data_IF_888208181403
#
_entry.id   IF_888208181403
#
_cell.length_a   1.000
_cell.length_b   1.000
_cell.length_c   1.000
_cell.angle_alpha   90.00
_cell.angle_beta   90.00
_cell.angle_gamma   90.00
#
_symmetry.space_group_name_H-M   'P 1'
#
loop_
_entity.id
_entity.type
_entity.pdbx_description
1 polymer ?
#
# COMPACT_ATOMS: atom_id res chain seq x y z
N UNK A 1 18.12 48.47 46.14
CA UNK A 1 16.64 48.03 45.60
C UNK A 1 16.61 47.92 44.14
N UNK A 2 17.14 46.45 43.65
CA UNK A 2 17.24 46.37 41.99
C UNK A 2 16.14 45.53 41.55
N UNK A 3 15.98 46.29 40.49
CA UNK A 3 15.02 45.74 39.14
C UNK A 3 15.00 45.92 37.97
N UNK A 4 16.03 45.81 37.00
CA UNK A 4 15.68 44.57 36.78
C UNK A 4 14.68 44.86 35.29
N UNK A 5 15.08 44.54 34.05
CA UNK A 5 13.98 44.84 32.90
C UNK A 5 13.03 43.66 32.37
N UNK A 6 11.79 44.16 32.44
CA UNK A 6 10.67 43.34 31.55
C UNK A 6 11.32 43.09 30.07
N UNK A 7 11.92 42.13 29.82
CA UNK A 7 11.92 41.51 28.20
C UNK A 7 10.69 41.35 28.22
N UNK A 8 9.62 41.77 26.88
CA UNK A 8 8.90 41.05 26.19
C UNK A 8 8.87 39.90 25.64
N UNK A 9 9.04 38.61 25.86
CA UNK A 9 9.23 37.44 25.45
C UNK A 9 7.64 37.48 24.09
N UNK A 10 7.92 37.71 23.24
CA UNK A 10 7.22 37.01 21.91
C UNK A 10 7.24 35.72 22.11
N UNK A 11 5.86 35.33 22.38
CA UNK A 11 5.66 34.24 21.43
C UNK A 11 5.85 34.06 20.58
N UNK A 12 6.75 32.33 20.23
CA UNK A 12 6.09 31.88 18.48
C UNK A 12 4.84 31.36 18.41
N UNK A 13 4.29 32.36 17.69
CA UNK A 13 3.19 31.07 17.09
C UNK A 13 3.04 30.08 16.71
N UNK A 14 2.19 29.09 17.61
CA UNK A 14 2.73 27.80 17.40
C UNK A 14 1.83 27.61 16.06
N UNK A 15 2.45 27.07 14.99
CA UNK A 15 2.76 26.15 13.82
C UNK A 15 1.29 25.20 14.15
N UNK A 16 0.03 26.02 13.76
CA UNK A 16 -0.85 25.10 14.10
C UNK A 16 -1.24 24.10 12.46
N UNK A 17 -1.45 23.02 12.93
CA UNK A 17 -1.47 21.79 12.17
C UNK A 17 -2.38 22.16 10.84
N UNK A 18 -2.28 22.05 9.71
CA UNK A 18 -3.27 21.93 8.81
C UNK A 18 -4.43 21.10 9.81
N UNK A 19 -5.72 21.46 9.44
CA UNK A 19 -7.01 20.47 10.31
C UNK A 19 -7.75 20.45 9.11
N UNK A 20 -7.94 19.21 8.40
CA UNK A 20 -8.67 18.70 7.31
C UNK A 20 -9.88 18.39 7.78
N UNK A 21 -10.98 18.66 8.60
CA UNK A 21 -12.47 18.16 8.81
C UNK A 21 -12.94 17.55 7.64
N UNK A 22 -13.66 16.35 7.95
CA UNK A 22 -14.10 15.24 7.12
C UNK A 22 -14.93 16.60 5.89
N UNK A 23 -14.26 16.50 4.52
CA UNK A 23 -14.38 17.78 3.66
C UNK A 23 -15.76 18.64 3.78
N UNK A 24 -16.56 19.14 4.09
CA UNK A 24 -17.62 19.91 3.69
C UNK A 24 -18.16 20.26 2.24
N UNK A 25 -16.84 20.16 1.67
CA UNK A 25 -16.96 19.83 0.09
C UNK A 25 -15.97 19.66 -0.74
N UNK A 26 -15.52 19.20 -1.55
CA UNK A 26 -14.72 19.20 -3.08
C UNK A 26 -13.59 20.75 -2.85
N UNK A 27 -14.86 21.46 -2.50
CA UNK A 27 -14.18 22.89 -2.78
C UNK A 27 -13.09 23.26 -1.86
N UNK A 28 -13.11 22.74 -0.41
CA UNK A 28 -12.37 23.54 0.37
C UNK A 28 -11.05 22.33 0.57
N UNK A 29 -10.87 20.98 0.27
CA UNK A 29 -10.21 20.13 0.02
C UNK A 29 -8.89 21.15 -1.26
N UNK A 30 -9.99 21.83 -2.46
CA UNK A 30 -9.13 22.37 -3.14
C UNK A 30 -8.28 23.65 -2.96
N UNK A 31 -9.33 24.47 -1.97
CA UNK A 31 -8.49 25.81 -1.57
C UNK A 31 -7.51 25.35 -0.51
N UNK A 32 -7.34 24.23 -0.24
CA UNK A 32 -6.30 23.95 1.14
C UNK A 32 -5.08 23.52 0.46
N UNK A 33 -4.95 23.55 -1.21
CA UNK A 33 -3.78 22.72 -1.33
C UNK A 33 -2.31 23.23 -1.52
N UNK A 34 -1.34 22.71 -1.16
CA UNK A 34 -0.29 23.35 -0.67
C UNK A 34 0.28 24.17 -1.56
N UNK A 35 0.99 25.11 -1.26
CA UNK A 35 1.61 25.85 -2.53
C UNK A 35 2.99 25.74 -2.41
N UNK A 36 3.50 25.06 -1.36
CA UNK A 36 5.52 24.72 -1.09
C UNK A 36 5.31 23.19 -0.66
N UNK A 37 6.85 22.63 -1.42
CA UNK A 37 6.95 21.19 -0.66
C UNK A 37 6.52 21.14 0.74
N UNK A 38 7.14 21.65 1.54
CA UNK A 38 7.05 22.34 3.14
C UNK A 38 6.04 21.59 3.70
N UNK A 39 4.55 22.09 3.01
CA UNK A 39 2.89 22.62 3.73
C UNK A 39 2.55 20.81 3.10
N UNK A 40 3.20 20.27 1.74
CA UNK A 40 2.74 19.06 1.28
C UNK A 40 2.35 17.99 2.43
N UNK A 41 3.75 17.78 3.14
CA UNK A 41 3.46 16.64 4.13
C UNK A 41 2.29 16.95 5.49
N UNK A 42 2.65 18.18 5.91
CA UNK A 42 1.64 18.40 7.18
C UNK A 42 -0.04 18.23 6.30
N UNK A 43 0.00 18.90 4.92
CA UNK A 43 -1.65 18.19 4.49
C UNK A 43 -2.02 17.24 4.11
N UNK A 44 -1.10 16.83 3.69
CA UNK A 44 -1.36 14.87 3.10
C UNK A 44 -1.48 14.37 5.09
N UNK A 45 -1.32 14.76 5.76
CA UNK A 45 -1.09 13.79 7.20
C UNK A 45 -2.86 14.03 7.31
N UNK A 46 -3.11 15.80 7.32
CA UNK A 46 -4.20 15.87 7.77
C UNK A 46 -5.20 15.56 7.13
N UNK A 47 -4.98 15.10 6.03
CA UNK A 47 -5.94 14.55 4.60
C UNK A 47 -6.33 13.31 5.24
N UNK A 48 -5.14 12.62 5.24
CA UNK A 48 -5.66 11.26 5.95
C UNK A 48 -6.53 10.99 6.73
N UNK A 49 -5.88 12.02 8.16
CA UNK A 49 -6.37 11.75 8.97
C UNK A 49 -8.08 12.46 9.79
N UNK A 50 -8.42 13.07 8.98
CA UNK A 50 -9.33 13.91 8.47
C UNK A 50 -10.82 12.77 7.96
N UNK A 51 -9.83 11.79 7.08
CA UNK A 51 -10.85 10.68 6.43
C UNK A 51 -10.67 9.28 6.38
N UNK A 52 -9.90 9.13 7.83
CA UNK A 52 -9.94 7.98 8.18
C UNK A 52 -11.05 7.37 7.83
N UNK A 53 -12.40 7.28 8.30
CA UNK A 53 -13.41 6.22 8.09
C UNK A 53 -13.75 6.27 6.87
N UNK A 54 -13.45 7.53 5.71
CA UNK A 54 -13.70 7.30 4.61
C UNK A 54 -12.68 6.54 3.66
N UNK A 55 -11.20 6.56 4.37
CA UNK A 55 -10.37 5.72 3.50
C UNK A 55 -10.16 4.08 4.05
N UNK A 56 -10.68 3.84 5.78
CA UNK A 56 -10.73 2.96 6.48
C UNK A 56 -12.05 2.04 6.08
N UNK A 57 -13.25 2.34 5.48
CA UNK A 57 -14.34 1.57 5.34
C UNK A 57 -14.81 1.90 4.28
N UNK A 58 -14.96 3.13 4.09
CA UNK A 58 -16.47 3.30 2.81
C UNK A 58 -15.31 3.17 1.38
N UNK A 59 -14.36 3.33 1.24
CA UNK A 59 -13.21 2.69 0.24
C UNK A 59 -13.76 1.58 -0.13
N UNK A 60 -13.01 0.32 0.92
CA UNK A 60 -12.99 -1.14 0.83
C UNK A 60 -14.57 -1.46 0.66
N UNK A 61 -15.44 -1.18 1.07
CA UNK A 61 -16.82 -1.04 1.10
C UNK A 61 -17.46 -0.89 -0.32
N UNK A 62 -17.03 0.30 -1.28
CA UNK A 62 -17.92 0.71 -2.38
C UNK A 62 -16.77 -0.33 -3.30
N UNK A 63 -15.36 -0.58 -2.87
CA UNK A 63 -14.63 -1.15 -3.96
C UNK A 63 -15.06 -2.71 -4.05
N UNK A 64 -15.40 -3.58 -3.20
CA UNK A 64 -15.50 -4.83 -2.44
C UNK A 64 -17.30 -4.82 -3.97
N UNK A 65 -18.14 -3.76 -3.44
CA UNK A 65 -19.52 -3.84 -3.84
C UNK A 65 -19.57 -3.86 -5.37
N UNK A 66 -18.25 -2.72 -6.19
CA UNK A 66 -18.34 -2.78 -7.37
C UNK A 66 -17.50 -4.05 -8.22
N UNK A 67 -16.53 -4.68 -7.14
CA UNK A 67 -16.03 -5.83 -8.12
C UNK A 67 -17.22 -7.02 -8.00
N UNK A 68 -17.95 -7.27 -6.96
CA UNK A 68 -18.76 -8.03 -6.80
C UNK A 68 -19.82 -7.92 -7.69
N UNK A 69 -20.27 -6.87 -8.01
CA UNK A 69 -21.30 -6.30 -8.85
C UNK A 69 -21.02 -6.45 -10.06
N UNK A 70 -19.80 -6.13 -10.30
CA UNK A 70 -19.29 -6.50 -11.63
C UNK A 70 -19.44 -7.93 -12.40
N UNK A 71 -18.81 -7.87 -11.85
CA UNK A 71 -18.91 -9.92 -11.69
C UNK A 71 -20.03 -10.44 -12.28
N UNK A 72 -20.77 -10.27 -10.71
CA UNK A 72 -22.41 -10.50 -11.22
C UNK A 72 -23.37 -9.99 -11.98
N UNK A 73 -22.89 -8.60 -12.62
CA UNK A 73 -23.39 -7.60 -13.60
C UNK A 73 -24.66 -7.35 -13.37
N UNK A 74 -24.91 -6.89 -12.13
CA UNK A 74 -25.58 -6.02 -11.48
C UNK A 74 -25.97 -4.75 -12.55
N UNK A 75 -27.23 -4.64 -12.91
CA UNK A 75 -27.74 -3.28 -13.46
C UNK A 75 -27.38 -1.61 -12.70
N UNK A 76 -27.35 -1.99 -12.03
CA UNK A 76 -27.22 -0.60 -11.38
C UNK A 76 -25.94 0.21 -11.51
N UNK A 77 -24.71 -1.07 -12.24
CA UNK A 77 -23.12 -0.85 -12.06
C UNK A 77 -23.15 -0.22 -14.05
N UNK A 78 -22.96 0.66 -14.69
CA UNK A 78 -22.39 0.96 -15.93
C UNK A 78 -21.78 -0.04 -16.72
N UNK A 79 -21.80 -0.98 -17.72
CA UNK A 79 -21.14 -1.88 -18.22
C UNK A 79 -19.46 -1.11 -18.25
N UNK A 80 -19.16 0.73 -18.36
CA UNK A 80 -18.34 1.37 -18.53
C UNK A 80 -17.38 1.20 -17.63
N UNK A 81 -18.31 0.92 -16.29
CA UNK A 81 -17.40 1.36 -14.41
C UNK A 81 -17.39 -0.03 -14.25
N UNK A 82 -17.84 -1.14 -14.76
CA UNK A 82 -17.35 -2.98 -14.61
C UNK A 82 -16.03 -2.88 -14.68
N UNK A 83 -15.50 -3.17 -13.85
CA UNK A 83 -13.72 -3.55 -13.40
C UNK A 83 -13.09 -2.24 -14.23
N UNK A 84 -13.85 -1.19 -13.96
CA UNK A 84 -12.84 0.01 -14.30
C UNK A 84 -11.36 0.31 -14.01
N UNK A 85 -10.40 0.19 -14.82
CA UNK A 85 -9.08 -0.54 -14.27
C UNK A 85 -8.78 1.08 -13.64
N UNK A 86 -8.93 2.24 -14.27
CA UNK A 86 -8.25 3.53 -13.17
C UNK A 86 -9.36 3.68 -12.20
N UNK A 87 -10.22 3.36 -11.99
CA UNK A 87 -10.74 2.99 -10.65
C UNK A 87 -10.43 2.27 -9.70
N UNK A 88 -9.85 1.04 -10.07
CA UNK A 88 -9.07 -0.31 -9.25
C UNK A 88 -7.85 0.01 -8.63
N UNK A 89 -6.92 0.76 -9.81
CA UNK A 89 -5.78 1.41 -9.30
C UNK A 89 -6.06 2.82 -8.13
N UNK A 90 -7.08 3.85 -8.64
CA UNK A 90 -7.09 4.63 -7.52
C UNK A 90 -7.77 4.28 -5.94
N UNK A 91 -8.81 3.48 -6.18
CA UNK A 91 -9.08 2.91 -5.06
C UNK A 91 -7.86 2.20 -4.05
N UNK A 92 -6.95 1.71 -4.79
CA UNK A 92 -5.75 1.15 -4.53
C UNK A 92 -4.59 2.15 -3.90
N UNK A 93 -4.59 3.02 -4.11
CA UNK A 93 -3.80 4.47 -4.17
C UNK A 93 -4.03 4.57 -2.50
N UNK A 94 -5.92 5.41 -3.06
CA UNK A 94 -6.19 5.77 -1.68
C UNK A 94 -6.43 4.98 -0.48
N UNK A 95 -6.42 3.49 -0.43
CA UNK A 95 -6.74 2.99 0.58
C UNK A 95 -4.95 2.42 1.33
N UNK A 96 -4.14 2.37 0.64
CA UNK A 96 -2.63 2.67 0.61
C UNK A 96 -1.86 4.00 1.07
N UNK A 97 -2.95 5.18 0.91
CA UNK A 97 -2.45 6.05 1.65
C UNK A 97 -1.90 6.45 3.04
N UNK A 98 -2.85 5.82 3.47
CA UNK A 98 -2.13 6.46 5.15
C UNK A 98 -0.67 5.64 5.73
N UNK A 99 -0.54 4.58 4.65
CA UNK A 99 0.53 4.07 5.05
C UNK A 99 1.63 5.00 4.00
N UNK A 100 1.28 5.20 2.77
CA UNK A 100 2.45 5.63 1.67
C UNK A 100 2.57 7.23 2.70
N UNK A 101 1.67 8.35 3.44
CA UNK A 101 2.05 9.45 3.94
C UNK A 101 3.07 9.09 4.59
N UNK A 102 2.84 7.91 5.75
CA UNK A 102 3.66 7.37 7.00
C UNK A 102 4.97 7.29 6.66
N UNK A 103 4.99 6.91 5.26
CA UNK A 103 6.59 6.75 5.16
C UNK A 103 6.72 7.49 4.55
N UNK A 104 6.63 8.01 3.50
CA UNK A 104 7.12 8.78 2.57
C UNK A 104 8.27 10.28 3.30
N UNK A 105 8.26 10.83 4.21
CA UNK A 105 8.67 11.70 5.29
C UNK A 105 10.10 10.64 5.49
N UNK A 106 10.32 9.32 5.58
CA UNK A 106 11.19 8.26 6.32
C UNK A 106 12.05 8.33 5.17
N UNK A 107 11.98 8.28 3.81
CA UNK A 107 12.21 8.00 2.26
C UNK A 107 13.58 8.64 2.53
N UNK A 108 14.96 8.05 2.95
CA UNK A 108 16.18 8.20 2.27
C UNK A 108 16.71 8.05 0.80
N UNK A 109 17.54 8.32 0.57
CA UNK A 109 17.95 8.10 -0.54
C UNK A 109 18.22 6.61 -1.13
N UNK A 110 18.37 5.74 0.09
CA UNK A 110 18.06 4.11 0.68
C UNK A 110 16.25 3.54 0.14
N UNK A 111 15.91 4.66 0.64
CA UNK A 111 14.17 4.58 0.68
C UNK A 111 14.37 4.07 -0.79
N UNK A 112 14.18 5.62 -1.78
CA UNK A 112 13.63 5.56 -3.04
C UNK A 112 15.09 4.62 -3.84
N UNK A 113 16.17 4.15 -3.86
CA UNK A 113 16.55 2.68 -4.25
C UNK A 113 16.02 1.53 -3.96
N UNK A 114 15.11 1.09 -2.47
CA UNK A 114 15.08 0.36 -2.06
C UNK A 114 13.60 0.03 -3.03
N UNK A 115 12.87 0.99 -3.17
CA UNK A 115 11.59 1.24 -3.93
C UNK A 115 11.35 1.10 -5.43
N UNK A 116 12.86 1.61 -5.97
CA UNK A 116 13.13 1.32 -7.08
C UNK A 116 13.53 -0.33 -7.49
N UNK A 117 14.23 -0.88 -6.64
CA UNK A 117 14.39 -2.59 -6.62
C UNK A 117 13.09 -3.01 -6.11
N UNK A 118 11.96 -2.75 -5.53
CA UNK A 118 11.29 -4.07 -5.20
C UNK A 118 10.26 -3.34 -6.57
N UNK A 119 10.28 -2.18 -7.14
CA UNK A 119 9.50 -2.28 -8.49
C UNK A 119 9.96 -2.95 -9.76
N UNK A 120 11.33 -3.01 -9.80
CA UNK A 120 12.18 -3.58 -10.34
C UNK A 120 11.87 -5.00 -10.44
N UNK A 121 11.80 -5.59 -8.97
CA UNK A 121 11.88 -7.00 -8.93
C UNK A 121 10.20 -7.35 -8.88
N UNK A 122 9.26 -6.73 -9.16
CA UNK A 122 7.17 -6.39 -9.63
C UNK A 122 7.75 -6.86 -10.77
N UNK A 123 8.15 -6.12 -11.24
CA UNK A 123 7.88 -6.31 -12.90
C UNK A 123 8.90 -7.77 -13.17
N UNK A 124 10.09 -8.31 -12.79
CA UNK A 124 10.53 -9.40 -13.25
C UNK A 124 10.46 -10.40 -12.61
N UNK A 125 9.70 -10.60 -11.74
CA UNK A 125 8.99 -11.77 -11.09
C UNK A 125 7.82 -12.16 -11.84
N UNK A 126 6.84 -11.08 -11.80
CA UNK A 126 5.90 -10.86 -12.70
C UNK A 126 6.06 -11.30 -14.27
N UNK A 127 7.14 -10.98 -14.77
CA UNK A 127 7.13 -11.42 -16.42
C UNK A 127 7.99 -12.61 -16.42
N UNK A 128 7.92 -13.40 -15.21
CA UNK A 128 8.63 -14.54 -15.46
C UNK A 128 7.54 -15.48 -14.88
N UNK A 129 6.63 -15.00 -14.53
CA UNK A 129 5.57 -15.48 -13.90
C UNK A 129 4.61 -16.21 -15.11
N UNK A 130 4.36 -14.70 -15.70
CA UNK A 130 3.68 -14.63 -17.11
C UNK A 130 3.99 -15.79 -18.14
N UNK A 131 5.29 -15.72 -18.73
CA UNK A 131 5.85 -16.22 -19.27
C UNK A 131 6.84 -17.31 -19.06
N UNK A 132 6.71 -18.25 -18.03
CA UNK A 132 7.42 -19.09 -17.80
C UNK A 132 6.67 -20.24 -16.90
N UNK A 133 5.65 -19.89 -16.25
CA UNK A 133 4.85 -20.53 -15.49
C UNK A 133 5.17 -20.29 -13.56
N UNK A 134 6.37 -19.58 -13.77
CA UNK A 134 7.43 -19.96 -12.28
C UNK A 134 7.33 -17.80 -11.84
N UNK A 135 7.49 -18.11 -10.62
CA UNK A 135 7.27 -18.99 -9.35
C UNK A 135 5.46 -19.76 -9.19
N UNK A 136 4.58 -18.80 -9.97
CA UNK A 136 3.35 -18.65 -9.44
C UNK A 136 2.45 -19.86 -10.12
N UNK A 137 3.16 -20.69 -11.31
CA UNK A 137 1.86 -21.55 -11.76
C UNK A 137 1.65 -20.66 -13.13
N UNK A 138 1.21 -21.76 -14.27
CA UNK A 138 0.97 -20.54 -15.46
C UNK A 138 -0.34 -19.91 -15.34
N UNK A 139 -0.07 -18.90 -15.58
CA UNK A 139 -1.48 -18.13 -15.22
C UNK A 139 -1.78 -16.98 -16.37
N UNK A 140 -3.00 -16.63 -16.92
CA UNK A 140 -3.32 -15.96 -17.56
C UNK A 140 -4.28 -14.72 -17.32
N UNK A 141 -4.03 -13.13 -17.39
CA UNK A 141 -4.72 -12.38 -16.98
C UNK A 141 -6.62 -12.19 -17.73
N UNK A 142 -7.65 -12.35 -17.32
CA UNK A 142 -8.85 -12.48 -17.36
C UNK A 142 -9.42 -10.99 -17.91
N UNK A 143 -9.39 -10.05 -16.55
CA UNK A 143 -9.52 -8.76 -16.57
C UNK A 143 -8.33 -8.00 -16.09
N UNK A 144 -8.13 -6.84 -17.41
CA UNK A 144 -7.05 -6.14 -17.20
C UNK A 144 -7.12 -4.80 -16.02
N UNK A 145 -6.24 -5.07 -15.49
CA UNK A 145 -5.90 -4.08 -14.28
C UNK A 145 -5.00 -2.54 -14.93
N UNK A 146 -5.12 -2.41 -15.96
CA UNK A 146 -4.80 -1.15 -16.86
C UNK A 146 -4.02 -1.34 -17.93
N UNK A 147 -3.37 0.01 -18.41
CA UNK A 147 -2.30 -0.47 -19.31
C UNK A 147 -1.10 -2.08 -19.23
N UNK A 148 -0.95 -3.00 -19.50
CA UNK A 148 -0.36 -3.92 -20.16
C UNK A 148 0.85 -4.15 -21.41
N UNK A 149 2.08 -4.48 -20.22
CA UNK A 149 3.10 -4.02 -21.00
C UNK A 149 3.42 -5.62 -20.98
N UNK A 150 3.76 -6.02 -22.33
CA UNK A 150 3.96 -7.35 -22.62
C UNK A 150 3.25 -8.49 -21.30
N UNK A 151 2.01 -8.29 -21.08
CA UNK A 151 1.18 -9.05 -20.52
C UNK A 151 0.85 -8.91 -18.93
N UNK A 152 2.08 -8.04 -18.35
CA UNK A 152 2.43 -7.20 -17.05
C UNK A 152 1.68 -6.05 -16.52
N UNK A 153 0.64 -5.81 -16.02
CA UNK A 153 0.17 -4.48 -15.69
C UNK A 153 1.06 -3.60 -14.93
N UNK A 154 1.26 -2.49 -15.75
CA UNK A 154 1.61 -1.37 -15.68
C UNK A 154 2.00 -0.52 -14.07
N UNK A 155 0.50 -0.81 -13.58
CA UNK A 155 0.09 -0.79 -11.97
C UNK A 155 0.51 -1.62 -10.87
N UNK A 156 1.27 -2.73 -11.71
CA UNK A 156 1.49 -3.78 -10.85
C UNK A 156 2.15 -3.22 -9.03
N UNK A 157 3.11 -2.40 -9.28
CA UNK A 157 4.09 -2.07 -8.04
C UNK A 157 2.83 -1.32 -7.03
N UNK A 158 2.01 -0.68 -7.50
CA UNK A 158 1.07 0.05 -6.85
C UNK A 158 0.10 -0.93 -5.93
N UNK A 159 0.10 -2.14 -6.28
CA UNK A 159 -1.22 -3.32 -5.78
C UNK A 159 -0.29 -4.18 -4.32
N UNK A 160 1.27 -4.49 -5.25
CA UNK A 160 2.18 -5.50 -4.57
C UNK A 160 2.80 -4.46 -3.34
N UNK A 161 3.34 -3.44 -3.71
CA UNK A 161 4.17 -2.91 -2.26
C UNK A 161 3.47 -2.42 -1.33
N UNK A 162 2.48 -1.68 -1.18
CA UNK A 162 1.84 -1.33 -0.28
C UNK A 162 1.67 -2.25 0.29
N UNK A 163 0.82 -3.66 0.05
CA UNK A 163 1.35 -4.92 0.64
C UNK A 163 2.14 -5.64 1.90
N UNK A 164 2.90 -5.60 0.95
CA UNK A 164 4.20 -5.62 1.74
C UNK A 164 5.32 -4.99 2.84
N UNK A 165 5.14 -3.74 2.38
CA UNK A 165 5.06 -2.86 3.17
C UNK A 165 4.11 -2.84 4.30
N UNK A 166 2.93 -2.87 4.45
CA UNK A 166 2.13 -2.69 5.57
C UNK A 166 2.17 -3.60 6.28
N UNK A 167 2.84 -5.34 6.12
CA UNK A 167 3.27 -6.56 6.50
C UNK A 167 4.45 -6.19 6.97
N UNK A 168 5.47 -5.27 6.38
CA UNK A 168 7.02 -5.31 6.95
C UNK A 168 6.32 -4.30 8.26
N UNK A 169 5.73 -3.02 8.48
CA UNK A 169 5.18 -2.49 9.48
C UNK A 169 4.66 -2.70 10.22
N UNK A 170 3.57 -3.97 10.21
CA UNK A 170 3.08 -4.52 11.20
C UNK A 170 4.12 -5.27 11.98
N UNK A 171 5.23 -6.13 11.25
CA UNK A 171 6.33 -7.20 11.82
C UNK A 171 6.70 -6.03 12.73
N UNK A 172 7.23 -4.63 12.19
CA UNK A 172 8.13 -4.08 13.43
C UNK A 172 7.06 -2.99 14.70
N UNK A 173 5.92 -2.78 14.22
CA UNK A 173 4.61 -2.46 15.40
C UNK A 173 5.01 -3.96 16.40
N UNK A 174 4.27 -5.16 15.74
CA UNK A 174 4.52 -6.06 16.82
C UNK A 174 5.47 -6.79 17.79
N UNK A 175 6.65 -6.87 17.05
CA UNK A 175 8.07 -7.50 17.28
C UNK A 175 8.88 -6.08 18.57
N UNK A 176 8.67 -4.94 18.37
CA UNK A 176 8.92 -4.08 19.53
C UNK A 176 10.38 -4.20 18.98
N UNK A 177 11.70 -4.36 19.76
CA UNK A 177 12.72 -4.42 19.75
C UNK A 177 13.11 -5.49 19.24
N UNK A 178 12.18 -6.47 19.43
CA UNK A 178 12.72 -7.87 18.83
C UNK A 178 13.05 -8.31 17.28
N UNK A 179 12.35 -7.10 16.76
CA UNK A 179 12.46 -7.01 15.34
C UNK A 179 14.13 -6.20 14.86
N UNK A 180 14.86 -5.95 15.07
CA UNK A 180 16.01 -6.37 15.26
C UNK A 180 16.66 -7.76 14.53
N UNK A 181 16.21 -8.70 14.75
CA UNK A 181 16.22 -9.79 14.46
C UNK A 181 15.74 -10.14 12.92
N UNK A 182 16.61 -10.11 11.83
CA UNK A 182 15.86 -10.39 10.39
C UNK A 182 15.58 -11.50 10.36
N UNK A 183 16.24 -13.27 11.59
CA UNK A 183 15.54 -14.03 11.03
C UNK A 183 13.52 -14.11 11.82
N UNK A 184 13.58 -13.33 12.83
CA UNK A 184 12.08 -12.26 13.03
C UNK A 184 11.70 -11.73 12.58
N UNK A 185 11.81 -11.16 11.44
CA UNK A 185 11.22 -10.25 10.56
C UNK A 185 10.35 -11.01 9.44
N UNK A 186 11.22 -12.26 9.33
CA UNK A 186 11.47 -13.08 7.93
C UNK A 186 10.17 -14.02 8.45
N UNK A 187 10.32 -14.48 9.64
CA UNK A 187 9.53 -15.28 10.47
C UNK A 187 7.26 -14.66 10.40
N UNK A 188 7.37 -13.41 10.61
CA UNK A 188 6.16 -12.83 10.83
C UNK A 188 5.78 -11.70 9.41
N UNK A 189 6.64 -11.57 8.56
CA UNK A 189 6.18 -11.09 7.48
C UNK A 189 5.96 -11.95 6.15
N UNK A 190 6.63 -12.89 6.10
CA UNK A 190 6.65 -14.19 4.92
C UNK A 190 4.89 -14.82 5.41
N UNK A 191 4.77 -15.09 6.49
CA UNK A 191 3.62 -15.86 6.73
C UNK A 191 2.25 -14.54 6.88
N UNK A 192 1.81 -13.14 6.89
CA UNK A 192 1.65 -12.32 6.82
C UNK A 192 1.39 -12.39 5.71
N UNK A 193 2.18 -12.58 4.86
CA UNK A 193 1.92 -12.04 2.74
C UNK A 193 1.20 -13.19 2.42
N UNK A 194 1.55 -14.07 2.91
CA UNK A 194 0.91 -15.60 2.70
C UNK A 194 -0.52 -15.86 2.65
N UNK A 195 -0.50 -15.62 4.19
CA UNK A 195 -2.51 -15.27 4.46
C UNK A 195 -2.75 -14.49 3.91
N UNK A 196 -2.46 -13.29 3.18
CA UNK A 196 -2.81 -12.08 2.57
C UNK A 196 -3.62 -12.74 1.27
N UNK A 197 -2.25 -13.50 0.71
CA UNK A 197 -2.87 -13.94 -0.84
C UNK A 197 -3.58 -15.18 -0.98
N UNK A 198 -3.72 -16.25 0.47
CA UNK A 198 -4.52 -17.04 0.77
C UNK A 198 -6.15 -16.47 0.95
N UNK A 199 -6.16 -15.14 0.70
CA UNK A 199 -7.53 -14.35 0.76
C UNK A 199 -7.29 -13.99 -0.74
N UNK A 200 -6.58 -13.19 -0.87
CA UNK A 200 -6.90 -12.55 -2.45
C UNK A 200 -7.05 -13.17 -3.19
N UNK A 201 -5.85 -14.34 -3.65
CA UNK A 201 -5.74 -15.12 -4.94
C UNK A 201 -7.12 -15.73 -5.25
N UNK A 202 -7.57 -16.86 -4.18
CA UNK A 202 -9.07 -17.15 -4.68
C UNK A 202 -10.64 -16.31 -4.75
N UNK A 203 -10.02 -15.03 -4.43
CA UNK A 203 -11.40 -14.11 -4.52
C UNK A 203 -11.04 -13.80 -6.27
N UNK A 204 -9.75 -12.98 -6.21
CA UNK A 204 -9.62 -13.05 -7.79
C UNK A 204 -9.95 -13.82 -9.03
N UNK A 205 -9.80 -15.11 -8.62
CA UNK A 205 -9.53 -16.29 -9.50
C UNK A 205 -10.92 -16.16 -9.37
N UNK A 206 -12.34 -15.87 -8.41
CA UNK A 206 -13.00 -16.33 -8.78
C UNK A 206 -13.96 -14.91 -9.27
N UNK A 207 -13.53 -13.70 -9.09
CA UNK A 207 -13.84 -12.80 -10.03
C UNK A 207 -13.60 -12.50 -11.66
N UNK A 208 -12.48 -13.82 -11.90
CA UNK A 208 -12.09 -13.63 -13.61
C UNK A 208 -10.94 -12.84 -13.48
N UNK A 209 -10.08 -12.43 -12.28
CA UNK A 209 -9.04 -11.55 -12.33
C UNK A 209 -8.07 -12.25 -13.33
N UNK A 210 -7.78 -13.43 -13.25
CA UNK A 210 -6.67 -14.58 -13.62
C UNK A 210 -7.28 -15.89 -13.37
N UNK A 211 -6.50 -16.63 -13.93
CA UNK A 211 -7.03 -18.31 -13.96
C UNK A 211 -5.72 -18.67 -14.19
N UNK A 212 -5.63 -19.99 -13.63
CA UNK A 212 -4.42 -21.30 -13.51
C UNK A 212 -4.63 -22.01 -14.27
N UNK A 213 -3.72 -22.60 -15.35
CA UNK A 213 -4.31 -23.10 -16.76
C UNK A 213 -4.32 -24.54 -16.01
N UNK A 214 -3.62 -25.20 -15.12
CA UNK A 214 -3.57 -26.42 -14.36
C UNK A 214 -4.38 -26.72 -13.20
N UNK A 215 -5.18 -25.32 -12.91
CA UNK A 215 -6.24 -25.15 -11.83
C UNK A 215 -5.23 -25.24 -10.53
N UNK A 216 -5.57 -25.62 -9.33
CA UNK A 216 -4.58 -25.82 -7.89
C UNK A 216 -5.77 -26.40 -7.02
N UNK A 217 -5.04 -26.56 -6.19
CA UNK A 217 -5.89 -27.50 -4.70
C UNK A 217 -6.63 -26.63 -3.98
N UNK A 218 -5.89 -25.37 -3.78
CA UNK A 218 -6.94 -24.20 -2.90
C UNK A 218 -7.41 -23.25 -3.85
N UNK A 219 -8.77 -23.06 -4.04
CA UNK A 219 -9.94 -22.99 -4.87
C UNK A 219 -8.99 -22.22 -6.50
N UNK A 220 -8.78 -23.27 -6.86
CA UNK A 220 -8.12 -23.60 -7.88
C UNK A 220 -7.09 -22.74 -8.10
N UNK A 221 -6.06 -22.27 -7.27
CA UNK A 221 -4.45 -21.52 -6.63
C UNK A 221 -3.98 -22.70 -7.13
N UNK A 222 -2.83 -23.08 -7.31
CA UNK A 222 -1.64 -23.61 -7.31
C UNK A 222 -0.43 -23.71 -6.25
N UNK A 223 0.01 -24.34 -5.42
CA UNK A 223 0.74 -24.59 -4.06
C UNK A 223 2.22 -23.63 -4.45
N UNK A 224 2.58 -24.03 -5.93
CA UNK A 224 3.66 -22.92 -6.20
C UNK A 224 3.40 -21.44 -6.48
N UNK A 225 2.01 -20.79 -6.45
CA UNK A 225 1.56 -19.52 -5.80
C UNK A 225 2.15 -18.64 -4.69
N UNK A 226 1.53 -19.67 -3.28
CA UNK A 226 2.17 -19.50 -2.34
C UNK A 226 3.81 -19.43 -1.68
N UNK A 227 4.73 -20.30 -2.66
CA UNK A 227 5.59 -20.39 -2.43
C UNK A 227 6.27 -19.09 -3.31
N UNK A 228 5.43 -18.61 -4.42
CA UNK A 228 6.02 -17.29 -5.46
C UNK A 228 6.24 -16.38 -4.29
N UNK A 229 4.57 -16.22 -3.69
CA UNK A 229 4.31 -15.19 -2.72
C UNK A 229 5.80 -15.24 -1.37
N UNK A 230 5.72 -15.76 -1.00
CA UNK A 230 7.01 -16.62 0.29
C UNK A 230 8.55 -16.03 -0.69
N UNK A 231 8.52 -15.96 -1.62
CA UNK A 231 9.87 -15.44 -2.57
C UNK A 231 9.59 -14.50 -2.25
N UNK A 232 8.90 -14.01 -3.05
CA UNK A 232 8.32 -11.94 -2.99
C UNK A 232 8.53 -11.59 -1.64
N UNK A 233 7.97 -12.05 -0.54
CA UNK A 233 8.03 -11.71 0.72
C UNK A 233 9.75 -11.95 1.27
N UNK A 234 10.12 -12.83 0.94
CA UNK A 234 12.03 -12.69 1.28
C UNK A 234 12.27 -11.88 0.98
N UNK A 235 12.18 -11.62 -0.61
CA UNK A 235 13.28 -10.16 -1.17
C UNK A 235 12.71 -9.23 -0.96
N UNK A 236 10.78 -8.70 -0.31
CA UNK A 236 10.91 -7.18 0.17
C UNK A 236 11.16 -7.39 1.61
N UNK A 237 11.37 -8.16 2.33
CA UNK A 237 12.17 -8.11 3.34
C UNK A 237 13.31 -7.39 3.71
N UNK A 238 14.80 -8.37 2.88
CA UNK A 238 15.93 -8.08 2.20
C UNK A 238 15.88 -6.71 1.83
N UNK A 239 14.90 -6.08 0.88
CA UNK A 239 14.93 -4.47 0.46
C UNK A 239 14.59 -3.26 1.57
N UNK A 240 13.52 -3.82 2.15
CA UNK A 240 12.90 -3.19 3.18
C UNK A 240 14.07 -3.04 4.37
N UNK A 241 14.79 -4.03 4.47
CA UNK A 241 15.91 -3.94 5.68
C UNK A 241 16.73 -3.04 5.24
N UNK A 242 17.05 -2.91 4.33
CA UNK A 242 18.38 -2.02 3.31
C UNK A 242 17.78 -0.62 3.52
N UNK A 243 16.31 -0.73 3.08
CA UNK A 243 15.95 0.81 2.11
C UNK A 243 15.37 1.25 3.68
N UNK A 244 15.13 0.81 4.83
CA UNK A 244 14.54 1.75 5.72
C UNK A 244 15.29 1.91 6.83
N UNK A 245 16.09 2.71 7.67
CA UNK A 245 16.28 3.28 8.46
C UNK A 245 15.33 2.65 10.36
N UNK A 246 15.67 1.55 10.49
CA UNK A 246 14.78 1.10 11.76
C UNK A 246 14.70 2.10 13.03
N UNK A 247 16.07 2.76 12.87
CA UNK A 247 16.43 3.19 14.48
C UNK A 247 14.96 4.81 14.54
N UNK A 248 15.38 5.16 13.10
CA UNK A 248 14.30 6.58 13.16
C UNK A 248 12.27 6.13 13.20
N UNK A 249 12.17 4.93 12.40
CA UNK A 249 10.68 4.75 12.32
C UNK A 249 10.24 4.09 13.97
N UNK A 250 11.19 3.59 14.77
CA UNK A 250 10.67 2.92 16.22
C UNK A 250 10.46 4.49 17.01
N UNK A 251 11.31 5.35 16.73
CA UNK A 251 11.19 7.02 17.86
C UNK A 251 9.54 7.11 17.06
N UNK A 252 9.36 7.09 15.89
CA UNK A 252 8.08 7.24 15.45
C UNK A 252 6.75 6.55 15.56
N UNK A 253 6.61 5.42 15.95
CA UNK A 253 5.70 4.55 15.88
C UNK A 253 5.16 4.28 17.85
N UNK A 254 6.71 4.90 18.40
CA UNK A 254 6.30 4.95 20.25
C UNK A 254 6.18 6.61 20.02
N UNK A 255 6.08 7.43 19.33
CA UNK A 255 5.38 8.90 19.45
C UNK A 255 3.77 9.17 19.20
N UNK A 256 2.84 8.34 18.15
CA UNK A 256 1.49 7.77 18.55
C UNK A 256 1.31 7.92 19.49
#
# INVERSE_FOLDING_TARGET
MSNVADSSTAGSPATDRPQVTEAEGLADAVAGFPQSRREVEPWLDALVDGNRFTIAVFFPLVGALMLVGSAEGWAIIPEPLRFNPPFLVFGTVVMAAPMLVGVLPTLGRRGVAGLGLLTGYTYLIEYLGVTTGWPYGAFEYGVSLGPMVDGVPAALPVFFIPLVLNAYLLCLLLLGDRAGSRLARLAVVIPAVVTMDLVLDPAAVSLGFWAYDAGGLFYDVPLSNFGGWALSATVAVGVLDFALDQSGLFDRLSAV
#
